data_IF_611775570457
#
_entry.id   IF_611775570457
#
_cell.length_a   1.000
_cell.length_b   1.000
_cell.length_c   1.000
_cell.angle_alpha   90.00
_cell.angle_beta   90.00
_cell.angle_gamma   90.00
#
_symmetry.space_group_name_H-M   'P 1'
#
loop_
_entity.id
_entity.type
_entity.pdbx_description
1 polymer ?
#
# COMPACT_ATOMS: atom_id res chain seq x y z
N UNK A 1 -5.14 4.98 19.25
CA UNK A 1 -3.71 5.06 18.75
C UNK A 1 -3.45 5.74 17.36
N UNK A 2 -2.37 5.99 17.22
CA UNK A 2 -2.39 6.58 15.51
C UNK A 2 -2.90 5.45 14.25
N UNK A 3 -2.73 4.31 14.25
CA UNK A 3 -3.13 3.48 13.62
C UNK A 3 -5.04 3.34 13.26
N UNK A 4 -5.64 3.34 14.66
CA UNK A 4 -6.59 3.62 14.98
C UNK A 4 -7.35 4.87 13.95
N UNK A 5 -6.35 6.05 13.90
CA UNK A 5 -7.02 7.65 13.81
C UNK A 5 -7.55 8.32 14.22
N UNK A 6 -7.45 7.65 15.96
CA UNK A 6 -7.47 8.67 16.87
C UNK A 6 -6.61 9.47 17.23
N UNK A 7 -5.81 10.08 16.65
CA UNK A 7 -4.60 10.91 16.89
C UNK A 7 -4.98 11.98 15.62
N UNK A 8 -5.58 12.91 16.10
CA UNK A 8 -5.78 13.74 14.87
C UNK A 8 -5.12 14.36 13.29
N UNK A 9 -3.72 14.22 14.04
CA UNK A 9 -2.76 14.41 13.15
C UNK A 9 -1.98 13.39 11.61
N UNK A 10 -3.08 12.83 12.72
CA UNK A 10 -2.85 10.88 11.68
C UNK A 10 -3.28 10.91 10.13
N UNK A 11 -3.08 10.36 9.36
CA UNK A 11 -3.62 10.62 8.33
C UNK A 11 -2.90 9.33 7.07
N UNK A 12 -4.14 8.70 6.11
CA UNK A 12 -3.95 7.68 5.42
C UNK A 12 -3.01 8.07 4.64
N UNK A 13 -2.13 7.38 3.90
CA UNK A 13 -0.79 7.33 2.61
C UNK A 13 -1.93 6.44 1.50
N UNK A 14 -1.95 7.46 0.51
CA UNK A 14 -2.62 6.73 -0.80
C UNK A 14 -1.59 6.70 -1.38
N UNK A 15 -1.49 6.01 -2.14
CA UNK A 15 -0.63 4.94 -3.55
C UNK A 15 -1.58 4.80 -4.57
N UNK A 16 -1.63 5.81 -5.86
CA UNK A 16 -2.36 6.02 -6.76
C UNK A 16 -1.38 5.52 -8.13
N UNK A 17 -2.00 4.88 -8.83
CA UNK A 17 -1.50 4.15 -9.87
C UNK A 17 -2.47 4.18 -10.95
N UNK A 18 -2.23 4.46 -12.51
CA UNK A 18 -2.58 4.21 -13.84
C UNK A 18 -2.69 3.03 -14.07
N UNK A 19 -4.25 2.42 -13.89
CA UNK A 19 -4.13 1.28 -14.79
C UNK A 19 -3.71 1.03 -15.56
N UNK A 20 -4.01 2.34 -16.79
CA UNK A 20 -3.68 2.20 -18.00
C UNK A 20 -2.36 2.20 -18.44
N UNK A 21 -1.48 2.19 -17.61
CA UNK A 21 0.21 2.19 -17.41
C UNK A 21 0.61 0.82 -17.43
N UNK A 22 -0.21 -0.24 -16.64
CA UNK A 22 0.14 -1.58 -16.42
C UNK A 22 0.08 -2.38 -17.79
N UNK A 23 1.02 -2.96 -18.52
CA UNK A 23 1.26 -3.35 -19.75
C UNK A 23 1.93 -2.63 -20.45
N UNK A 24 1.89 -1.33 -20.42
CA UNK A 24 2.43 -0.52 -21.76
C UNK A 24 3.71 0.25 -20.57
N UNK A 25 4.03 0.39 -19.74
CA UNK A 25 5.10 0.92 -18.94
C UNK A 25 5.92 -0.66 -17.73
N UNK A 26 6.88 -0.87 -18.81
CA UNK A 26 7.60 -1.91 -17.79
C UNK A 26 7.84 -1.52 -16.21
N UNK A 27 7.58 -2.84 -15.24
CA UNK A 27 7.54 -2.66 -14.07
C UNK A 27 6.50 -1.84 -12.97
N UNK A 28 5.56 -1.18 -13.45
CA UNK A 28 4.34 -0.36 -12.72
C UNK A 28 3.68 -1.33 -11.78
N UNK A 29 3.25 -2.81 -12.20
CA UNK A 29 2.66 -3.89 -11.53
C UNK A 29 3.64 -4.54 -10.30
N UNK A 30 4.89 -4.62 -10.86
CA UNK A 30 5.90 -5.36 -10.36
C UNK A 30 6.21 -4.35 -9.34
N UNK A 31 6.46 -2.92 -9.33
CA UNK A 31 6.72 -1.83 -8.29
C UNK A 31 5.73 -1.82 -7.20
N UNK A 32 4.44 -1.79 -7.97
CA UNK A 32 3.02 -1.94 -6.70
C UNK A 32 3.19 -3.17 -5.61
N UNK A 33 3.20 -4.39 -6.46
CA UNK A 33 3.73 -5.66 -5.49
C UNK A 33 4.38 -5.21 -4.90
N UNK A 34 6.11 -4.77 -5.17
CA UNK A 34 7.38 -4.55 -4.36
C UNK A 34 7.09 -3.78 -3.00
N UNK A 35 6.04 -2.63 -3.36
CA UNK A 35 5.76 -1.20 -2.43
C UNK A 35 4.63 -2.11 -0.90
N UNK A 36 3.46 -2.72 -1.72
CA UNK A 36 2.77 -3.72 -1.15
C UNK A 36 3.42 -4.83 -0.36
N UNK A 37 4.64 -5.57 -0.75
CA UNK A 37 5.27 -6.52 0.05
C UNK A 37 5.76 -6.37 1.90
N UNK A 38 5.60 -7.42 2.53
CA UNK A 38 5.81 -7.64 3.67
C UNK A 38 7.26 -6.65 4.33
N UNK A 39 8.45 -7.12 3.06
CA UNK A 39 9.17 -6.08 3.34
C UNK A 39 9.36 -4.75 3.11
N UNK A 40 8.09 -4.28 2.65
CA UNK A 40 8.30 -2.73 2.65
C UNK A 40 7.11 -2.37 3.52
N UNK A 41 6.38 -2.92 3.57
CA UNK A 41 4.87 -2.03 4.29
C UNK A 41 4.82 -3.37 6.09
N UNK A 42 5.06 -4.38 5.86
CA UNK A 42 5.27 -5.31 7.12
C UNK A 42 5.98 -4.65 8.68
N UNK A 43 5.15 -5.24 9.68
CA UNK A 43 5.69 -4.71 10.99
C UNK A 43 7.36 -4.44 10.73
N UNK A 44 7.99 -5.64 10.89
CA UNK A 44 9.43 -5.36 10.09
C UNK A 44 10.03 -5.07 8.64
N UNK A 45 9.42 -4.03 7.97
CA UNK A 45 9.42 -3.88 6.73
C UNK A 45 10.45 -2.12 7.13
N UNK A 46 11.18 -1.76 5.72
CA UNK A 46 11.58 -0.91 5.72
C UNK A 46 11.20 0.50 5.56
N UNK A 47 9.32 0.24 5.45
CA UNK A 47 8.75 1.43 5.61
C UNK A 47 8.04 2.29 6.90
N UNK A 48 8.16 1.12 7.56
CA UNK A 48 8.06 1.43 9.84
C UNK A 48 9.74 2.28 10.01
N UNK A 49 10.48 1.77 9.48
CA UNK A 49 12.04 2.32 9.49
C UNK A 49 11.87 4.13 9.26
N UNK A 50 11.37 4.10 8.23
CA UNK A 50 10.90 5.56 7.25
C UNK A 50 9.66 6.78 8.33
N UNK A 51 9.06 5.80 9.62
CA UNK A 51 8.08 6.62 9.97
C UNK A 51 6.81 6.58 9.28
N UNK A 52 6.79 5.18 8.41
CA UNK A 52 5.14 5.02 8.41
C UNK A 52 4.47 4.41 9.40
N UNK A 53 3.69 3.87 9.34
CA UNK A 53 2.56 3.07 10.48
C UNK A 53 2.32 1.90 9.33
N UNK A 54 2.76 0.65 9.77
CA UNK A 54 2.15 -0.07 8.93
C UNK A 54 0.68 -0.82 8.96
N UNK A 55 0.21 -0.87 7.85
CA UNK A 55 -1.06 -2.00 7.67
C UNK A 55 -1.32 -2.97 8.88
N UNK A 56 -2.28 -3.69 9.17
CA UNK A 56 -2.64 -4.50 9.93
C UNK A 56 -2.61 -5.89 9.09
N UNK A 57 -2.16 -6.85 9.08
CA UNK A 57 -2.32 -8.21 8.14
C UNK A 57 -3.40 -8.27 7.03
N UNK A 58 -4.66 -8.21 7.84
CA UNK A 58 -5.97 -8.26 7.10
C UNK A 58 -5.56 -7.22 6.03
N UNK A 59 -4.90 -6.18 6.23
CA UNK A 59 -5.26 -4.99 5.37
C UNK A 59 -4.41 -4.80 4.02
N UNK A 60 -3.51 -5.38 4.77
CA UNK A 60 -1.97 -5.75 3.57
C UNK A 60 -2.44 -6.59 2.67
N UNK A 61 -3.37 -7.80 2.87
CA UNK A 61 -3.72 -8.74 2.28
C UNK A 61 -4.45 -8.33 1.33
N UNK A 62 -5.80 -7.22 1.93
CA UNK A 62 -6.85 -6.73 0.88
C UNK A 62 -5.67 -5.63 0.13
N UNK A 63 -4.83 -5.28 -0.26
CA UNK A 63 -4.34 -4.00 -0.44
C UNK A 63 -3.55 -4.81 -1.47
N UNK A 64 -3.03 -5.75 -1.69
CA UNK A 64 -2.17 -6.78 -2.72
C UNK A 64 -2.95 -7.62 -3.14
N UNK A 65 -4.58 -8.02 -3.40
CA UNK A 65 -5.12 -8.33 -3.80
C UNK A 65 -6.10 -7.27 -4.38
N UNK A 66 -5.77 -5.88 -3.93
CA UNK A 66 -6.49 -4.99 -5.08
C UNK A 66 -5.56 -4.50 -6.15
N UNK A 67 -4.38 -4.56 -5.60
CA UNK A 67 -3.02 -4.79 -6.70
C UNK A 67 -3.33 -5.83 -7.83
N UNK A 68 -3.46 -6.88 -7.51
CA UNK A 68 -3.49 -7.98 -8.48
C UNK A 68 -4.55 -7.96 -9.49
N UNK A 69 -5.83 -7.72 -9.00
CA UNK A 69 -6.54 -6.98 -9.29
C UNK A 69 -7.02 -5.87 -10.53
N UNK A 70 -6.48 -5.31 -10.33
CA UNK A 70 -6.26 -3.72 -10.72
C UNK A 70 -7.85 -2.75 -10.21
N UNK A 71 -7.77 -3.35 -9.04
CA UNK A 71 -9.14 -2.99 -8.68
C UNK A 71 -9.49 -1.58 -8.49
N UNK A 72 -10.00 -0.61 -9.33
CA UNK A 72 -10.76 0.89 -9.38
C UNK A 72 -10.46 1.10 -7.90
N UNK A 73 -10.19 2.31 -7.43
CA UNK A 73 -10.24 2.99 -6.09
C UNK A 73 -12.04 3.81 -6.48
N UNK A 74 -12.69 3.49 -5.83
CA UNK A 74 -13.70 4.20 -5.52
C UNK A 74 -13.85 5.15 -4.37
N UNK A 75 -14.04 6.73 -4.60
CA UNK A 75 -13.97 7.78 -3.59
C UNK A 75 -15.13 7.28 -3.27
#
# INVERSE_FOLDING_TARGET
TIASGDYPVSRPLYFYIKNAHVGKIPGILEYALAFASKKAMGEDGYLPERGLIPLSNKELLQVQKNIKSLKVLKM
#
